data_IF_447390154085
#
_entry.id   IF_447390154085
#
_cell.length_a   1.000
_cell.length_b   1.000
_cell.length_c   1.000
_cell.angle_alpha   90.00
_cell.angle_beta   90.00
_cell.angle_gamma   90.00
#
_symmetry.space_group_name_H-M   'P 1'
#
loop_
_entity.id
_entity.type
_entity.pdbx_description
1 polymer ?
#
# COMPACT_ATOMS: atom_id res chain seq x y z
N UNK A 1 22.06 -4.63 -3.34
CA UNK A 1 21.02 -5.30 -3.59
C UNK A 1 20.02 -3.72 -3.71
N UNK A 2 20.78 -2.80 -4.82
CA UNK A 2 19.85 -1.49 -5.06
C UNK A 2 19.12 -1.80 -6.19
N UNK A 3 19.27 -2.45 -7.31
CA UNK A 3 18.92 -1.61 -8.42
C UNK A 3 17.91 -2.27 -9.22
N UNK A 4 16.77 -3.08 -8.25
CA UNK A 4 16.10 -4.40 -8.93
C UNK A 4 14.51 -3.00 -8.42
N UNK A 5 14.49 -2.41 -7.95
CA UNK A 5 12.90 -1.46 -7.02
C UNK A 5 12.78 -0.41 -7.77
N UNK A 6 13.50 0.29 -8.65
CA UNK A 6 12.99 1.56 -9.30
C UNK A 6 12.36 0.89 -10.64
N UNK A 7 12.56 0.20 -11.19
CA UNK A 7 12.11 -0.11 -12.68
C UNK A 7 10.46 -0.80 -12.36
N UNK A 8 10.24 -1.27 -11.67
CA UNK A 8 8.84 -1.78 -11.18
C UNK A 8 7.82 -0.51 -10.53
N UNK A 9 8.57 0.56 -10.29
CA UNK A 9 7.67 1.89 -9.51
C UNK A 9 7.11 2.72 -10.81
N UNK A 10 6.23 2.91 -10.73
CA UNK A 10 5.54 4.30 -11.59
C UNK A 10 5.25 5.42 -10.70
N UNK A 11 5.72 6.39 -10.80
CA UNK A 11 5.22 7.77 -10.35
C UNK A 11 5.10 9.09 -10.73
N UNK A 12 3.43 9.23 -10.38
CA UNK A 12 2.90 10.39 -11.11
C UNK A 12 2.44 11.55 -9.98
N UNK A 13 3.16 11.68 -9.31
CA UNK A 13 3.47 12.77 -7.95
C UNK A 13 3.45 14.36 -9.07
N UNK A 14 3.92 14.02 -10.38
CA UNK A 14 4.11 15.69 -10.97
C UNK A 14 2.70 15.52 -11.67
N UNK A 15 1.56 14.66 -12.73
CA UNK A 15 0.31 14.69 -12.88
C UNK A 15 -0.82 15.11 -11.89
N UNK A 16 -0.30 14.30 -10.71
CA UNK A 16 -0.53 14.49 -9.98
C UNK A 16 -1.12 15.66 -9.26
N UNK A 17 0.27 16.37 -9.20
CA UNK A 17 0.22 18.07 -8.91
C UNK A 17 -0.16 19.36 -9.85
N UNK A 18 -0.28 18.51 -11.36
CA UNK A 18 -0.86 19.51 -12.08
C UNK A 18 -2.21 19.30 -12.19
N UNK A 19 -2.79 18.47 -11.62
CA UNK A 19 -4.33 18.21 -11.57
C UNK A 19 -4.72 18.89 -10.14
N UNK A 20 -3.89 19.00 -8.82
CA UNK A 20 -3.90 19.59 -7.99
C UNK A 20 -3.52 21.60 -8.13
N UNK A 21 -2.71 21.88 -8.99
CA UNK A 21 -2.94 23.44 -9.24
C UNK A 21 -3.96 23.55 -9.88
N UNK A 22 -4.71 22.87 -11.43
CA UNK A 22 -5.94 22.82 -11.80
C UNK A 22 -6.85 23.19 -10.76
N UNK A 23 -7.32 22.49 -9.96
CA UNK A 23 -8.63 22.69 -9.40
C UNK A 23 -8.06 23.31 -8.29
N UNK A 24 -7.24 23.98 -7.73
CA UNK A 24 -6.84 24.92 -6.95
C UNK A 24 -6.57 24.29 -5.27
N UNK A 25 -6.49 24.98 -4.54
CA UNK A 25 -5.91 24.34 -2.97
C UNK A 25 -7.31 23.53 -2.42
N UNK A 26 -8.72 23.53 -2.73
CA UNK A 26 -9.51 22.70 -2.55
C UNK A 26 -10.26 21.50 -3.44
N UNK A 27 -8.65 21.34 -4.24
CA UNK A 27 -8.83 20.18 -5.22
C UNK A 27 -9.91 18.97 -4.43
N UNK A 28 -9.38 18.28 -2.96
CA UNK A 28 -10.15 16.98 -2.50
C UNK A 28 -11.43 17.53 -1.79
N UNK A 29 -12.54 18.60 -2.16
CA UNK A 29 -13.46 18.64 -1.86
C UNK A 29 -14.44 18.85 -3.63
N UNK A 30 -13.78 18.79 -4.24
CA UNK A 30 -13.88 18.67 -5.91
C UNK A 30 -13.75 17.15 -6.50
N UNK A 31 -15.14 16.73 -6.60
CA UNK A 31 -15.09 15.22 -7.23
C UNK A 31 -14.76 15.05 -8.84
N UNK A 32 -14.80 16.29 -9.31
CA UNK A 32 -14.09 15.99 -10.65
C UNK A 32 -12.36 16.16 -10.54
N UNK A 33 -12.03 16.65 -9.45
CA UNK A 33 -10.76 16.34 -9.10
C UNK A 33 -10.30 14.86 -8.79
N UNK A 34 -10.67 14.53 -8.12
CA UNK A 34 -10.42 13.06 -8.09
C UNK A 34 -10.63 12.15 -9.26
N UNK A 35 -11.77 12.17 -9.85
CA UNK A 35 -11.98 11.62 -10.86
C UNK A 35 -10.83 11.42 -12.10
N UNK A 36 -10.49 12.34 -12.04
CA UNK A 36 -9.15 13.15 -13.63
C UNK A 36 -8.09 12.29 -12.28
N UNK A 37 -7.81 12.40 -11.44
CA UNK A 37 -6.87 11.50 -10.67
C UNK A 37 -7.33 9.98 -11.03
N UNK A 38 -8.21 9.29 -10.42
CA UNK A 38 -8.34 8.15 -10.88
C UNK A 38 -8.54 7.67 -12.19
N UNK A 39 -8.94 8.53 -13.65
CA UNK A 39 -8.65 8.16 -15.28
C UNK A 39 -7.01 8.57 -15.14
N UNK A 40 -6.22 9.21 -14.00
CA UNK A 40 -4.87 9.03 -14.93
C UNK A 40 -4.34 7.58 -14.25
N UNK A 41 -4.30 7.06 -13.30
CA UNK A 41 -4.26 5.87 -12.89
C UNK A 41 -4.93 4.35 -13.12
N UNK A 42 -6.18 4.65 -14.28
CA UNK A 42 -7.07 3.78 -14.37
C UNK A 42 -7.52 2.98 -12.85
N UNK A 43 -8.15 3.55 -12.08
CA UNK A 43 -9.24 3.10 -11.08
C UNK A 43 -10.40 3.64 -10.65
N UNK A 44 -11.17 2.89 -10.09
CA UNK A 44 -12.23 3.66 -9.40
C UNK A 44 -11.86 4.35 -8.26
N UNK A 45 -12.86 4.98 -7.76
CA UNK A 45 -12.48 5.79 -6.37
C UNK A 45 -13.80 6.45 -6.05
N UNK A 46 -14.05 6.56 -4.65
CA UNK A 46 -14.98 7.41 -4.19
C UNK A 46 -14.96 8.98 -4.36
N UNK A 47 -15.75 9.76 -3.69
CA UNK A 47 -15.99 11.28 -4.27
C UNK A 47 -14.87 11.68 -3.95
N UNK A 48 -13.94 11.53 -2.35
CA UNK A 48 -12.91 11.55 -1.78
C UNK A 48 -11.43 10.95 -2.37
N UNK A 49 -11.45 10.61 -3.72
CA UNK A 49 -10.80 9.54 -3.95
C UNK A 49 -9.66 8.38 -3.30
N UNK A 50 -10.87 7.53 -2.43
CA UNK A 50 -10.28 6.34 -1.64
C UNK A 50 -10.86 5.14 -3.26
N UNK A 51 -9.71 4.24 -3.31
CA UNK A 51 -10.04 2.94 -3.93
C UNK A 51 -10.94 2.33 -3.07
N UNK A 52 -11.80 1.76 -4.24
CA UNK A 52 -12.93 0.77 -3.21
C UNK A 52 -12.87 -0.61 -3.82
N UNK A 53 -12.32 -0.97 -5.36
CA UNK A 53 -12.18 -2.41 -5.46
C UNK A 53 -10.95 -3.01 -4.98
N UNK A 54 -10.72 -3.70 -3.95
CA UNK A 54 -9.35 -4.42 -3.85
C UNK A 54 -9.59 -5.81 -4.44
N UNK A 55 -8.06 -6.12 -4.84
CA UNK A 55 -7.72 -7.07 -5.88
C UNK A 55 -7.73 -8.05 -4.45
N UNK A 56 -6.69 -8.19 -4.15
CA UNK A 56 -6.06 -9.01 -3.13
C UNK A 56 -6.27 -8.42 -1.78
N UNK A 57 -6.45 -9.17 -0.69
CA UNK A 57 -6.02 -8.86 0.98
C UNK A 57 -5.42 -9.66 1.41
N UNK A 58 -4.36 -9.65 2.28
CA UNK A 58 -3.78 -10.56 3.04
C UNK A 58 -3.76 -10.10 4.25
N UNK A 59 -4.03 -11.16 5.68
CA UNK A 59 -3.77 -10.44 6.49
C UNK A 59 -3.12 -11.49 7.60
N UNK A 60 -1.75 -10.77 8.23
CA UNK A 60 -0.83 -11.21 9.11
C UNK A 60 -1.26 -11.26 10.56
N UNK A 61 -1.57 -12.34 11.23
CA UNK A 61 -1.55 -11.85 12.90
C UNK A 61 -0.81 -12.71 13.97
N UNK A 62 -0.21 -12.23 14.79
CA UNK A 62 0.30 -12.79 15.73
C UNK A 62 -0.06 -12.02 17.23
N UNK A 63 -0.53 -12.54 18.27
CA UNK A 63 -0.59 -12.32 19.78
C UNK A 63 -0.30 -10.67 19.83
N UNK A 64 -1.53 -9.61 19.71
CA UNK A 64 -1.41 -8.24 19.58
C UNK A 64 -0.81 -7.81 18.62
N UNK A 65 -0.05 -8.12 17.74
CA UNK A 65 -0.22 -7.41 16.48
C UNK A 65 -0.84 -8.04 15.09
N UNK A 66 -1.05 -7.18 14.51
CA UNK A 66 -1.88 -7.34 12.80
C UNK A 66 -1.32 -6.20 12.14
N UNK A 67 -1.26 -7.34 10.79
CA UNK A 67 -1.38 -6.33 9.55
C UNK A 67 -2.00 -6.80 8.82
N UNK A 68 -2.57 -5.71 7.63
CA UNK A 68 -3.47 -6.19 6.64
C UNK A 68 -2.89 -5.66 5.40
N UNK A 69 -2.51 -6.31 4.18
CA UNK A 69 -2.00 -5.38 3.09
C UNK A 69 -3.38 -5.71 1.82
N UNK A 70 -3.72 -4.23 1.60
CA UNK A 70 -4.66 -4.50 0.48
C UNK A 70 -4.01 -3.69 -0.61
N UNK A 71 -4.04 -5.16 -1.77
CA UNK A 71 -3.46 -5.00 -3.25
C UNK A 71 -4.77 -4.40 -4.19
N UNK A 72 -4.39 -3.63 -5.21
CA UNK A 72 -5.52 -2.74 -5.98
C UNK A 72 -5.03 -3.02 -7.65
N UNK A 73 -5.45 -3.78 -8.19
CA UNK A 73 -5.33 -3.69 -9.91
C UNK A 73 -6.03 -2.95 -10.43
N UNK A 74 -5.17 -1.77 -11.14
CA UNK A 74 -6.41 -0.77 -11.77
C UNK A 74 -6.58 -1.30 -13.64
N UNK A 75 -7.04 -0.76 -14.22
CA UNK A 75 -7.65 -1.14 -15.32
C UNK A 75 -6.61 -1.30 -16.71
N UNK A 76 -5.58 -0.38 -15.92
CA UNK A 76 -4.31 -0.39 -16.71
C UNK A 76 -3.29 -0.94 -16.43
N UNK A 77 -3.13 -1.76 -15.64
CA UNK A 77 -2.58 -2.95 -15.02
C UNK A 77 -1.67 -2.34 -14.32
N UNK A 78 -1.91 -1.29 -13.49
CA UNK A 78 -1.04 -0.82 -12.20
C UNK A 78 -0.94 -1.42 -11.34
N UNK A 79 -0.49 -1.01 -9.85
CA UNK A 79 -0.88 -1.75 -8.93
C UNK A 79 -0.63 -0.87 -7.53
N UNK A 80 -1.47 -1.02 -6.46
CA UNK A 80 -1.62 0.27 -5.92
C UNK A 80 -1.39 -0.60 -4.54
N UNK A 81 -1.17 0.08 -3.19
CA UNK A 81 -1.13 -0.85 -2.12
C UNK A 81 -1.98 0.20 -0.91
N UNK A 82 -2.16 -0.45 -0.27
CA UNK A 82 -2.52 -0.30 1.45
C UNK A 82 -2.14 -1.20 2.52
N UNK A 83 -1.83 -0.58 4.00
CA UNK A 83 -1.20 -1.27 4.56
C UNK A 83 -1.92 -0.77 5.73
N UNK A 84 -2.85 -1.30 6.68
CA UNK A 84 -2.79 -1.17 7.77
C UNK A 84 -2.22 -2.44 9.22
N UNK A 85 -1.38 -1.66 10.08
CA UNK A 85 -0.46 -1.98 11.14
C UNK A 85 -1.08 -1.69 12.48
N UNK A 86 -1.44 -2.76 13.03
CA UNK A 86 -1.75 -2.81 14.77
C UNK A 86 -0.82 -3.59 15.82
N UNK A 87 -0.08 -2.82 16.16
CA UNK A 87 0.31 -3.41 18.08
C UNK A 87 -0.63 -3.13 18.92
N UNK A 88 0.49 -4.24 19.89
CA UNK A 88 -0.54 -4.21 21.73
C UNK A 88 -1.12 -2.58 21.59
N UNK A 89 -0.10 -1.14 21.47
CA UNK A 89 -0.30 -0.36 22.34
C UNK A 89 -0.56 0.63 21.13
N UNK A 90 -0.99 0.52 19.79
CA UNK A 90 -0.86 1.66 18.86
C UNK A 90 -1.38 0.82 17.31
N UNK A 91 -1.65 1.97 16.37
CA UNK A 91 -2.07 1.23 15.39
C UNK A 91 -1.89 2.45 14.43
N UNK A 92 -2.17 2.09 13.37
CA UNK A 92 -1.85 2.73 12.03
C UNK A 92 -2.72 2.58 11.08
N UNK A 93 -2.78 2.97 9.91
CA UNK A 93 -3.52 2.91 8.98
C UNK A 93 -4.09 3.67 7.52
N UNK A 94 -3.72 3.76 5.97
CA UNK A 94 -4.20 4.92 5.54
C UNK A 94 -5.09 4.09 4.70
N UNK A 95 -6.52 4.49 4.29
CA UNK A 95 -7.28 3.29 2.60
C UNK A 95 -6.10 4.36 1.76
N UNK A 96 -5.82 3.20 0.85
CA UNK A 96 -5.64 3.25 -0.72
C UNK A 96 -6.13 4.64 -1.13
N UNK A 97 -5.45 5.68 -1.70
CA UNK A 97 -6.05 7.17 -2.74
C UNK A 97 -5.11 7.28 -4.22
N UNK A 98 -6.05 7.87 -5.18
CA UNK A 98 -5.57 7.95 -6.24
C UNK A 98 -4.48 9.28 -6.01
N UNK A 99 -4.76 9.81 -4.58
CA UNK A 99 -3.45 10.72 -4.51
C UNK A 99 -2.23 10.31 -4.04
N UNK A 100 -2.25 8.99 -3.82
CA UNK A 100 -1.16 8.36 -3.36
C UNK A 100 0.24 8.40 -4.45
N UNK A 101 0.82 9.46 -4.77
CA UNK A 101 1.79 9.42 -5.82
C UNK A 101 2.38 8.25 -6.50
N UNK A 102 2.75 6.58 -6.30
CA UNK A 102 3.46 5.87 -6.32
C UNK A 102 2.26 4.23 -7.06
N UNK A 103 2.29 3.94 -7.80
CA UNK A 103 1.97 2.66 -8.54
C UNK A 103 3.41 1.27 -8.70
N UNK A 104 2.90 0.25 -9.06
CA UNK A 104 3.71 -0.96 -9.60
C UNK A 104 3.04 -1.48 -10.82
N UNK A 105 4.28 -1.69 -11.55
CA UNK A 105 4.01 -2.65 -12.71
C UNK A 105 3.57 -3.92 -12.39
N UNK A 106 3.27 -4.52 -11.92
CA UNK A 106 2.87 -5.61 -11.40
C UNK A 106 2.77 -5.76 -9.79
N UNK A 107 1.77 -6.95 -9.46
CA UNK A 107 1.26 -7.22 -7.73
C UNK A 107 2.20 -7.39 -7.15
N UNK A 108 3.29 -8.49 -7.65
CA UNK A 108 4.18 -9.09 -6.87
C UNK A 108 5.06 -7.52 -5.99
N UNK A 109 5.76 -6.82 -7.31
CA UNK A 109 6.47 -5.75 -6.66
C UNK A 109 5.70 -4.51 -5.56
N UNK A 110 4.44 -4.86 -5.82
CA UNK A 110 3.15 -4.15 -5.06
C UNK A 110 3.27 -4.47 -3.27
N UNK A 111 3.37 -6.62 -3.76
CA UNK A 111 3.14 -6.78 -2.32
C UNK A 111 5.09 -6.79 -1.84
N UNK A 112 6.44 -6.60 -2.73
CA UNK A 112 7.36 -6.35 -1.95
C UNK A 112 7.22 -5.37 -0.95
N UNK A 113 6.80 -4.07 -1.65
CA UNK A 113 6.67 -3.21 -1.23
C UNK A 113 6.20 -2.70 0.36
N UNK A 114 4.68 -3.45 0.09
CA UNK A 114 3.84 -3.59 1.26
C UNK A 114 4.55 -3.92 2.13
N UNK A 115 4.92 -5.42 2.22
CA UNK A 115 5.67 -6.04 3.19
C UNK A 115 6.80 -5.53 3.65
N UNK A 116 7.98 -5.10 2.65
CA UNK A 116 8.54 -4.23 3.36
C UNK A 116 8.61 -2.76 4.27
N UNK A 117 7.95 -2.06 4.10
CA UNK A 117 7.13 -1.49 5.27
C UNK A 117 6.45 -1.32 6.19
N UNK A 118 5.83 -2.78 6.52
CA UNK A 118 5.64 -3.50 7.55
C UNK A 118 6.76 -3.71 8.45
N UNK A 119 7.82 -4.44 7.67
CA UNK A 119 8.94 -4.69 8.27
C UNK A 119 9.62 -3.72 8.85
N UNK A 120 9.78 -2.17 8.16
CA UNK A 120 10.26 -0.86 8.73
C UNK A 120 9.43 -0.88 10.10
N UNK A 121 7.87 -1.00 10.20
CA UNK A 121 7.17 -0.21 10.73
C UNK A 121 7.63 -1.03 11.92
N UNK A 122 7.74 -2.41 11.74
CA UNK A 122 8.06 -3.86 12.90
C UNK A 122 9.34 -3.37 13.76
N UNK A 123 10.80 -3.09 12.96
CA UNK A 123 11.89 -2.44 13.32
C UNK A 123 11.68 -1.40 13.92
N UNK A 124 11.07 -0.40 14.03
CA UNK A 124 9.95 0.80 14.48
C UNK A 124 9.84 0.43 15.93
N UNK A 125 8.85 -0.34 15.99
CA UNK A 125 8.60 -1.22 16.94
C UNK A 125 9.62 -1.51 18.04
N UNK A 126 10.44 -2.27 17.64
CA UNK A 126 11.30 -2.72 18.58
C UNK A 126 12.16 -2.33 19.01
N UNK A 127 12.12 -0.81 18.86
CA UNK A 127 12.89 0.32 19.79
C UNK A 127 12.30 0.65 20.99
N UNK A 128 10.81 0.10 21.03
CA UNK A 128 9.92 0.20 22.60
C UNK A 128 9.76 -0.92 23.20
N UNK A 129 10.45 -2.45 22.70
CA UNK A 129 10.45 -3.89 23.26
C UNK A 129 10.55 -4.16 22.39
N UNK A 130 11.54 -5.73 22.42
CA UNK A 130 11.80 -6.95 21.66
C UNK A 130 11.04 -7.66 21.97
N UNK A 131 9.87 -8.11 21.62
CA UNK A 131 9.29 -9.68 22.03
C UNK A 131 9.57 -10.85 21.15
N UNK A 132 9.30 -12.13 22.03
CA UNK A 132 8.99 -13.06 21.23
C UNK A 132 7.84 -13.46 19.91
N UNK A 133 6.73 -12.13 20.55
CA UNK A 133 5.96 -12.24 19.49
C UNK A 133 5.91 -11.32 18.58
N UNK A 134 6.65 -10.37 18.14
CA UNK A 134 6.59 -9.42 17.46
C UNK A 134 8.17 -9.90 16.38
N UNK A 135 8.88 -10.79 17.22
CA UNK A 135 9.81 -11.10 15.64
C UNK A 135 9.12 -12.48 15.43
N UNK A 136 8.19 -13.74 16.03
CA UNK A 136 7.60 -14.57 14.71
C UNK A 136 5.96 -13.72 14.27
N UNK A 137 5.80 -12.48 14.16
CA UNK A 137 5.19 -12.04 13.62
C UNK A 137 5.87 -11.60 12.62
N UNK A 138 7.08 -10.59 12.57
CA UNK A 138 8.10 -10.38 11.01
C UNK A 138 8.42 -11.46 10.59
N UNK A 139 8.39 -12.82 11.13
CA UNK A 139 8.80 -14.55 10.20
C UNK A 139 7.68 -14.35 9.31
N UNK A 140 6.27 -14.44 9.94
CA UNK A 140 5.10 -14.46 9.21
C UNK A 140 4.97 -13.25 7.90
N UNK A 141 5.11 -12.48 8.52
CA UNK A 141 5.21 -11.20 7.19
C UNK A 141 6.30 -11.65 6.26
N UNK A 142 7.71 -12.01 6.34
CA UNK A 142 8.53 -11.97 5.43
C UNK A 142 7.96 -13.63 4.86
N UNK A 143 7.41 -14.37 5.14
CA UNK A 143 6.67 -15.61 4.77
C UNK A 143 5.80 -15.17 3.12
N UNK A 144 5.03 -14.09 3.19
CA UNK A 144 4.39 -13.67 2.22
C UNK A 144 4.82 -13.32 0.99
N UNK A 145 6.41 -13.65 1.02
CA UNK A 145 7.41 -12.85 0.17
C UNK A 145 7.24 -13.88 -0.73
N UNK A 146 7.46 -15.03 0.02
CA UNK A 146 7.83 -16.67 -0.64
C UNK A 146 6.77 -17.03 -1.21
N UNK A 147 6.54 -17.14 -2.73
CA UNK A 147 5.73 -17.79 -3.73
C UNK A 147 5.45 -19.12 -2.37
N UNK A 148 4.46 -19.62 -1.64
CA UNK A 148 3.70 -20.99 -1.79
C UNK A 148 3.38 -21.42 -2.33
N UNK A 149 4.57 -22.62 -3.23
CA UNK A 149 4.55 -23.48 -3.87
C UNK A 149 3.00 -24.01 -3.59
N UNK A 150 1.95 -24.02 -3.99
CA UNK A 150 0.43 -24.81 -4.10
C UNK A 150 0.62 -26.22 -4.48
N UNK A 151 1.60 -26.90 -3.62
CA UNK A 151 1.44 -28.24 -3.80
C UNK A 151 -0.11 -28.19 -4.56
N UNK A 152 -0.53 -28.39 -5.50
CA UNK A 152 -1.93 -29.49 -6.46
C UNK A 152 -1.56 -31.19 -6.19
#
# INVERSE_FOLDING_TARGET
MENLQTQDRIDFRCELHAIRQKFGPKYFREPKAAQEAARLWGYDCNEHGVLMHVTEKIRVEHKGYSATVRLYESAKGYWHVSTNFTAPDSGSGNPASVWDGLAFTNGLAARRYAVGRLLDRCDTQKRYGDTPALATFKRKLEAELTPQLALF
#
